data_IF_397648844758
#
_entry.id   IF_397648844758
#
_cell.length_a   1.000
_cell.length_b   1.000
_cell.length_c   1.000
_cell.angle_alpha   90.00
_cell.angle_beta   90.00
_cell.angle_gamma   90.00
#
_symmetry.space_group_name_H-M   'P 1'
#
loop_
_entity.id
_entity.type
_entity.pdbx_description
1 polymer ?
#
# COMPACT_ATOMS: atom_id res chain seq x y z
N UNK A 1 -23.39 29.06 -8.39
CA UNK A 1 -22.06 27.95 -8.20
C UNK A 1 -21.02 28.60 -8.32
N UNK A 2 -20.75 29.10 -6.66
CA UNK A 2 -19.50 29.68 -6.81
C UNK A 2 -18.39 28.71 -6.58
N UNK A 3 -17.14 28.67 -7.35
CA UNK A 3 -15.55 28.26 -7.61
C UNK A 3 -15.45 27.36 -6.65
N UNK A 4 -15.96 28.19 -5.44
CA UNK A 4 -15.61 27.24 -3.68
C UNK A 4 -16.20 26.20 -3.63
N UNK A 5 -17.53 25.83 -4.22
CA UNK A 5 -18.05 24.74 -3.50
C UNK A 5 -17.30 23.36 -4.87
N UNK A 6 -16.95 23.78 -5.62
CA UNK A 6 -16.38 23.12 -6.34
C UNK A 6 -14.53 22.26 -6.19
N UNK A 7 -14.28 23.29 -5.26
CA UNK A 7 -13.75 22.62 -4.79
C UNK A 7 -13.41 21.88 -3.47
N UNK A 8 -14.12 22.27 -2.91
CA UNK A 8 -14.63 21.64 -1.75
C UNK A 8 -15.12 20.32 -2.08
N UNK A 9 -16.06 20.07 -3.11
CA UNK A 9 -16.26 18.38 -3.25
C UNK A 9 -15.42 17.65 -4.16
N UNK A 10 -14.40 18.48 -4.86
CA UNK A 10 -13.36 17.53 -5.37
C UNK A 10 -12.46 17.08 -4.13
N UNK A 11 -12.41 17.85 -3.14
CA UNK A 11 -11.24 17.58 -2.24
C UNK A 11 -11.81 16.41 -1.06
N UNK A 12 -13.26 15.98 -1.49
CA UNK A 12 -13.99 15.35 -0.21
C UNK A 12 -14.27 14.05 -1.07
N UNK A 13 -14.63 13.83 -2.49
CA UNK A 13 -14.36 12.84 -3.18
C UNK A 13 -13.03 12.20 -3.51
N UNK A 14 -12.05 13.28 -3.14
CA UNK A 14 -10.56 12.91 -3.71
C UNK A 14 -10.06 11.83 -2.04
N UNK A 15 -10.38 12.24 -1.37
CA UNK A 15 -10.38 11.90 0.42
C UNK A 15 -11.00 10.81 0.96
N UNK A 16 -12.40 10.59 -0.20
CA UNK A 16 -13.28 9.08 -0.35
C UNK A 16 -12.63 8.32 -0.96
N UNK A 17 -12.44 8.33 -2.27
CA UNK A 17 -11.10 7.39 -3.22
C UNK A 17 -9.71 7.06 -2.36
N UNK A 18 -9.18 7.87 -1.53
CA UNK A 18 -7.72 7.75 -1.05
C UNK A 18 -7.88 6.78 -0.13
N UNK A 19 -9.21 7.38 1.14
CA UNK A 19 -9.79 6.16 2.08
C UNK A 19 -10.25 4.78 1.72
N UNK A 20 -10.88 4.53 0.52
CA UNK A 20 -11.54 3.53 0.13
C UNK A 20 -10.43 2.63 -0.71
N UNK A 21 -9.64 3.23 -1.65
CA UNK A 21 -8.89 2.52 -2.23
C UNK A 21 -7.84 2.63 -1.88
N UNK A 22 -6.91 2.73 -0.86
CA UNK A 22 -5.51 3.21 0.33
C UNK A 22 -6.12 1.86 1.21
N UNK A 23 -7.01 1.67 1.72
CA UNK A 23 -7.47 0.00 2.70
C UNK A 23 -7.15 -0.56 1.61
N UNK A 24 -8.04 -0.88 0.92
CA UNK A 24 -8.38 -2.16 0.07
C UNK A 24 -6.57 -2.60 -0.58
N UNK A 25 -5.93 -1.51 -1.09
CA UNK A 25 -4.53 -1.56 -1.61
C UNK A 25 -4.06 -2.36 -0.43
N UNK A 26 -3.97 -1.78 0.83
CA UNK A 26 -2.86 -1.84 1.98
C UNK A 26 -3.23 -3.38 2.29
N UNK A 27 -4.79 -3.83 2.37
CA UNK A 27 -5.28 -5.00 2.94
C UNK A 27 -4.96 -6.41 1.78
N UNK A 28 -5.28 -5.78 0.41
CA UNK A 28 -4.85 -6.63 -1.18
C UNK A 28 -3.37 -7.03 -1.29
N UNK A 29 -2.21 -5.90 -0.80
CA UNK A 29 -0.88 -6.15 -1.48
C UNK A 29 -0.28 -6.86 -0.27
N UNK A 30 -0.72 -6.47 1.49
CA UNK A 30 -0.21 -7.03 2.58
C UNK A 30 -0.08 -8.78 2.32
N UNK A 31 -1.91 -8.77 2.12
CA UNK A 31 -2.05 -10.55 1.96
C UNK A 31 -1.29 -11.20 0.87
N UNK A 32 -1.45 -10.61 -0.15
CA UNK A 32 -0.55 -10.67 -1.41
C UNK A 32 0.85 -11.13 -1.35
N UNK A 33 1.40 -9.76 -0.76
CA UNK A 33 2.98 -10.29 -0.75
C UNK A 33 3.57 -11.51 0.37
N UNK A 34 2.75 -11.26 1.59
CA UNK A 34 2.82 -12.25 2.29
C UNK A 34 2.68 -13.69 2.09
N UNK A 35 1.62 -13.87 1.26
CA UNK A 35 1.47 -15.39 0.12
C UNK A 35 2.20 -15.69 -0.58
N UNK A 36 2.59 -14.89 -1.53
CA UNK A 36 4.07 -14.71 -2.48
C UNK A 36 5.26 -15.25 -1.80
N UNK A 37 5.64 -14.67 -0.53
CA UNK A 37 6.95 -14.68 0.37
C UNK A 37 6.28 -16.20 1.06
N UNK A 38 5.32 -16.89 1.20
CA UNK A 38 5.35 -17.78 1.93
C UNK A 38 5.45 -19.04 0.76
N UNK A 39 5.09 -19.04 -0.29
CA UNK A 39 5.02 -19.91 -1.48
C UNK A 39 6.77 -19.82 -2.06
N UNK A 40 7.37 -18.76 -1.88
CA UNK A 40 8.63 -18.90 -2.68
C UNK A 40 9.93 -19.70 -1.41
N UNK A 41 9.03 -19.41 -0.08
CA UNK A 41 9.87 -19.83 1.00
C UNK A 41 9.48 -21.75 1.08
N UNK A 42 8.28 -22.02 0.60
CA UNK A 42 7.63 -23.37 0.51
C UNK A 42 8.30 -24.28 -0.33
N UNK A 43 8.43 -23.53 -1.71
CA UNK A 43 8.68 -24.32 -3.00
C UNK A 43 10.62 -24.75 -2.82
N UNK A 44 10.98 -25.79 -2.53
CA UNK A 44 12.04 -26.46 -2.57
C UNK A 44 13.03 -26.30 -3.25
N UNK A 45 12.35 -25.85 -4.57
CA UNK A 45 12.99 -25.59 -5.51
C UNK A 45 13.64 -24.37 -6.32
N UNK A 46 13.27 -23.28 -5.45
CA UNK A 46 13.50 -21.95 -5.01
C UNK A 46 14.58 -21.85 -4.20
N UNK A 47 14.91 -22.43 -3.37
CA UNK A 47 16.06 -22.55 -2.44
C UNK A 47 17.43 -22.55 -2.81
N UNK A 48 17.53 -23.01 -4.49
CA UNK A 48 18.40 -23.23 -5.50
C UNK A 48 18.86 -22.17 -5.98
N UNK A 49 18.28 -20.98 -6.73
CA UNK A 49 18.05 -20.04 -7.93
C UNK A 49 18.07 -18.79 -6.95
N UNK A 50 19.50 -17.89 -7.13
CA UNK A 50 19.51 -16.67 -6.15
C UNK A 50 18.64 -15.81 -7.07
N UNK A 51 17.73 -16.04 -8.06
CA UNK A 51 16.65 -15.29 -8.55
C UNK A 51 15.91 -15.41 -7.50
N UNK A 52 15.01 -16.32 -6.59
CA UNK A 52 14.38 -16.46 -5.42
C UNK A 52 14.39 -15.42 -4.68
N UNK A 53 15.63 -15.54 -3.93
CA UNK A 53 15.68 -14.94 -2.96
C UNK A 53 15.63 -13.39 -3.16
N UNK A 54 16.60 -12.76 -4.18
CA UNK A 54 15.72 -11.58 -4.91
C UNK A 54 14.40 -11.24 -4.93
N UNK A 55 13.57 -11.35 -5.77
CA UNK A 55 12.29 -11.57 -5.66
C UNK A 55 11.51 -11.69 -3.97
N UNK A 56 12.40 -12.48 -3.01
CA UNK A 56 11.56 -12.55 -1.89
C UNK A 56 11.82 -11.31 -1.10
N UNK A 57 13.17 -10.63 -1.47
CA UNK A 57 13.61 -9.14 -0.83
C UNK A 57 13.04 -8.13 -1.13
N UNK A 58 12.53 -8.57 -2.72
CA UNK A 58 11.88 -7.24 -3.03
C UNK A 58 10.41 -7.33 -2.97
N UNK A 59 9.96 -8.80 -2.92
CA UNK A 59 8.63 -8.60 -1.94
C UNK A 59 8.06 -7.91 -0.69
N UNK A 60 9.57 -8.19 -0.03
CA UNK A 60 9.21 -7.64 1.42
C UNK A 60 9.36 -5.79 1.32
N UNK A 61 10.56 -5.61 0.15
CA UNK A 61 10.22 -3.82 0.39
C UNK A 61 9.09 -3.63 -0.03
N UNK A 62 8.59 -4.18 -1.47
CA UNK A 62 7.30 -3.54 -1.59
C UNK A 62 6.30 -3.59 -0.74
N UNK A 63 5.85 -4.57 0.11
CA UNK A 63 5.43 -4.82 1.05
C UNK A 63 5.76 -3.71 2.73
N UNK A 64 6.82 -3.12 2.67
CA UNK A 64 7.46 -2.48 3.53
C UNK A 64 7.20 -0.79 3.26
N UNK A 65 6.93 -0.38 1.57
CA UNK A 65 6.73 1.11 0.75
C UNK A 65 5.55 0.54 0.82
N UNK A 66 4.45 -0.38 0.62
CA UNK A 66 3.21 -0.27 0.98
C UNK A 66 2.52 0.13 2.24
N UNK A 67 3.55 -0.13 3.46
CA UNK A 67 3.00 -0.14 5.08
C UNK A 67 3.40 1.31 4.99
N UNK A 68 4.80 1.78 4.82
CA UNK A 68 5.03 3.26 5.24
C UNK A 68 4.56 4.53 4.11
N UNK A 69 4.36 3.91 2.48
CA UNK A 69 4.15 4.93 1.61
C UNK A 69 2.62 5.15 1.64
N UNK A 70 1.89 3.99 1.30
CA UNK A 70 0.57 3.97 1.46
C UNK A 70 -0.13 4.64 2.16
N UNK A 71 0.18 3.89 4.02
CA UNK A 71 -0.51 3.95 4.96
C UNK A 71 -0.21 5.96 5.51
N UNK A 72 1.18 6.22 5.26
CA UNK A 72 1.07 7.42 5.64
C UNK A 72 0.30 8.62 4.70
N UNK A 73 0.08 8.58 3.72
CA UNK A 73 -0.77 9.02 2.72
C UNK A 73 -2.20 8.48 3.00
N UNK A 74 -2.75 7.80 3.46
CA UNK A 74 -4.07 7.40 3.59
C UNK A 74 -4.46 8.01 5.11
N UNK A 75 -3.21 8.45 6.13
CA UNK A 75 -3.46 8.82 7.36
C UNK A 75 -3.62 10.34 7.13
N UNK A 76 -2.61 11.26 6.35
CA UNK A 76 -2.31 12.20 5.94
C UNK A 76 -3.82 13.19 5.36
N UNK A 77 -4.05 12.06 4.25
CA UNK A 77 -5.40 12.40 3.36
C UNK A 77 -6.70 12.26 3.99
N UNK A 78 -6.71 11.08 4.27
CA UNK A 78 -7.96 10.11 5.02
C UNK A 78 -8.27 11.35 6.07
N UNK A 79 -7.29 10.68 7.09
CA UNK A 79 -7.60 11.42 8.57
C UNK A 79 -7.08 12.59 9.11
N UNK A 80 -6.53 13.28 8.09
CA UNK A 80 -5.97 14.37 8.76
C UNK A 80 -4.79 14.78 10.03
N UNK A 81 -4.55 13.52 10.37
CA UNK A 81 -3.18 13.25 10.99
C UNK A 81 -1.92 12.79 10.72
N UNK A 82 -1.05 13.66 10.48
CA UNK A 82 0.41 13.96 10.29
C UNK A 82 0.89 13.08 11.57
N UNK A 83 1.60 12.19 10.96
CA UNK A 83 2.85 11.25 11.87
C UNK A 83 3.75 11.79 11.76
N UNK A 84 4.21 12.72 10.53
CA UNK A 84 5.94 12.99 10.35
C UNK A 84 6.24 14.41 11.04
N UNK A 85 5.28 14.95 12.02
CA UNK A 85 5.67 16.01 12.55
C UNK A 85 6.64 15.93 14.24
#
# INVERSE_FOLDING_TARGET
>A
MSSSSIITSLALIGQQITIYCGISLLIAGTLGGFILTIVFLSLQVFRQSSCAFYLTIMSIVNIGQLLTGLLTRVMITGFSIDWTD
#
